data_IF_719126816845
#
_entry.id   IF_719126816845
#
_cell.length_a   1.000
_cell.length_b   1.000
_cell.length_c   1.000
_cell.angle_alpha   90.00
_cell.angle_beta   90.00
_cell.angle_gamma   90.00
#
_symmetry.space_group_name_H-M   'P 1'
#
loop_
_entity.id
_entity.type
_entity.pdbx_description
1 polymer ?
#
# COMPACT_ATOMS: atom_id res chain seq x y z
N UNK A 1 -60.53 12.36 24.44
CA UNK A 1 -59.44 11.22 24.49
C UNK A 1 -59.42 11.58 22.21
N UNK A 2 -58.35 11.87 21.74
CA UNK A 2 -57.24 12.19 22.08
C UNK A 2 -56.16 10.65 21.17
N UNK A 3 -55.64 10.20 20.38
CA UNK A 3 -54.65 10.35 19.72
C UNK A 3 -54.51 9.82 18.89
N UNK A 4 -54.03 10.71 17.29
CA UNK A 4 -52.69 9.86 16.57
C UNK A 4 -52.69 8.22 15.52
N UNK A 5 -53.31 8.36 14.41
CA UNK A 5 -52.69 7.73 13.44
C UNK A 5 -51.20 8.44 13.04
N UNK A 6 -50.11 7.19 13.50
CA UNK A 6 -48.25 7.68 13.34
C UNK A 6 -48.55 6.75 11.80
N UNK A 7 -48.84 7.68 11.05
CA UNK A 7 -48.32 7.39 9.10
C UNK A 7 -46.46 7.04 9.35
N UNK A 8 -45.64 6.30 8.98
CA UNK A 8 -44.48 5.72 9.29
C UNK A 8 -44.09 6.34 7.42
N UNK A 9 -43.81 7.41 7.12
CA UNK A 9 -42.85 7.07 6.33
C UNK A 9 -41.33 7.55 6.26
N UNK A 10 -40.79 6.23 6.14
CA UNK A 10 -39.40 5.81 5.89
C UNK A 10 -38.63 6.59 4.84
N UNK A 11 -38.35 7.76 5.04
CA UNK A 11 -37.41 8.26 4.62
C UNK A 11 -35.96 7.61 3.91
N UNK A 12 -36.48 7.28 2.63
CA UNK A 12 -35.14 6.71 1.69
C UNK A 12 -34.12 7.24 1.82
N UNK A 13 -32.99 7.36 2.65
CA UNK A 13 -31.81 8.17 2.78
C UNK A 13 -31.07 7.47 1.27
N UNK A 14 -30.90 8.49 0.86
CA UNK A 14 -29.86 7.72 -1.44
C UNK A 14 -28.57 7.94 -0.20
N UNK A 15 -28.27 6.56 0.57
CA UNK A 15 -26.82 6.82 0.56
C UNK A 15 -25.91 6.95 -0.52
N UNK A 16 -25.67 8.34 -0.96
CA UNK A 16 -24.74 8.37 -2.24
C UNK A 16 -23.42 7.73 -2.13
N UNK A 17 -22.93 6.26 -2.50
CA UNK A 17 -21.30 5.90 -2.26
C UNK A 17 -20.68 7.23 -3.43
N UNK A 18 -20.33 7.92 -3.28
CA UNK A 18 -18.92 8.41 -3.53
C UNK A 18 -17.75 7.15 -3.78
N UNK A 19 -17.81 7.08 -5.28
CA UNK A 19 -17.06 6.56 -5.92
C UNK A 19 -15.70 6.90 -5.89
N UNK A 20 -14.96 6.68 -4.78
CA UNK A 20 -13.57 7.14 -4.85
C UNK A 20 -12.75 6.92 -6.29
N UNK A 21 -12.25 7.34 -7.11
CA UNK A 21 -11.68 7.57 -8.39
C UNK A 21 -10.21 6.55 -7.59
N UNK A 22 -10.12 5.07 -8.32
CA UNK A 22 -8.93 4.14 -8.09
C UNK A 22 -7.89 5.11 -8.84
N UNK A 23 -7.31 6.06 -8.03
CA UNK A 23 -6.02 6.77 -8.16
C UNK A 23 -4.79 6.10 -9.02
N UNK A 24 -4.90 6.74 -10.09
CA UNK A 24 -4.13 6.29 -11.01
C UNK A 24 -2.55 6.03 -9.89
N UNK A 25 -1.43 5.32 -9.89
CA UNK A 25 -0.56 5.28 -9.39
C UNK A 25 0.51 5.95 -10.11
N UNK A 26 0.64 6.04 -11.41
CA UNK A 26 1.48 7.20 -12.29
C UNK A 26 0.44 7.56 -13.32
N UNK A 27 0.78 8.68 -13.77
CA UNK A 27 0.04 9.76 -14.86
C UNK A 27 1.16 10.06 -16.09
N UNK A 28 0.71 10.34 -17.08
CA UNK A 28 1.67 11.27 -18.51
C UNK A 28 0.80 11.48 -19.08
N UNK A 29 0.99 12.28 -19.84
CA UNK A 29 0.33 13.59 -20.92
C UNK A 29 0.86 13.11 -22.64
N UNK A 30 0.18 12.42 -23.28
CA UNK A 30 0.66 12.45 -24.45
C UNK A 30 1.10 13.53 -25.41
N UNK A 31 2.01 13.38 -26.43
CA UNK A 31 2.02 14.96 -27.10
C UNK A 31 1.18 15.18 -27.98
N UNK A 32 -0.27 15.02 -28.10
CA UNK A 32 -1.56 14.98 -28.59
C UNK A 32 -2.31 15.49 -27.00
N UNK A 33 -1.82 15.82 -26.31
CA UNK A 33 -2.73 15.77 -25.23
C UNK A 33 -3.55 15.09 -24.07
N UNK A 34 -3.64 13.72 -24.72
CA UNK A 34 -4.41 12.86 -24.35
C UNK A 34 -3.58 12.62 -23.07
N UNK A 35 -4.68 11.79 -21.75
CA UNK A 35 -3.74 11.20 -20.58
C UNK A 35 -3.69 9.74 -20.88
N UNK A 36 -2.50 9.67 -20.45
CA UNK A 36 -1.86 8.14 -20.09
C UNK A 36 -2.00 7.95 -18.52
N UNK A 37 -2.66 6.71 -18.13
CA UNK A 37 -2.80 6.40 -16.79
C UNK A 37 -1.86 4.91 -17.22
N UNK A 38 -0.88 4.57 -15.83
CA UNK A 38 -0.29 3.15 -15.69
C UNK A 38 -0.28 2.83 -14.39
N UNK A 39 -1.04 1.35 -14.09
CA UNK A 39 -1.70 0.65 -12.85
C UNK A 39 -0.16 0.23 -12.01
N UNK A 40 0.31 0.96 -10.87
CA UNK A 40 1.21 0.09 -10.31
C UNK A 40 1.88 -1.37 -9.93
N UNK A 41 0.66 -1.78 -10.38
CA UNK A 41 0.40 -3.24 -9.37
C UNK A 41 0.97 -4.26 -11.14
N UNK A 42 0.03 -3.76 -12.01
CA UNK A 42 -0.08 -4.88 -13.09
C UNK A 42 0.64 -4.04 -14.45
N UNK A 43 1.23 -3.16 -14.14
CA UNK A 43 1.65 -2.35 -15.28
C UNK A 43 0.83 -2.29 -16.67
N UNK A 44 -0.63 -2.09 -16.48
CA UNK A 44 -1.44 -1.65 -17.48
C UNK A 44 -1.69 -0.86 -17.76
N UNK A 45 -1.64 -0.35 -19.01
CA UNK A 45 -1.35 1.19 -19.57
C UNK A 45 -2.93 1.66 -20.22
N UNK A 46 -3.32 2.88 -20.31
CA UNK A 46 -4.54 3.32 -20.41
C UNK A 46 -4.51 4.67 -20.71
N UNK A 47 -5.54 4.73 -21.76
CA UNK A 47 -5.52 6.24 -22.15
C UNK A 47 -6.84 6.86 -21.81
N UNK A 48 -6.97 7.87 -21.24
CA UNK A 48 -8.34 8.33 -20.53
C UNK A 48 -8.50 9.49 -22.16
N UNK A 49 -9.30 9.39 -22.79
CA UNK A 49 -10.08 9.95 -23.86
C UNK A 49 -11.30 10.94 -23.05
N UNK A 50 -11.68 11.75 -23.36
CA UNK A 50 -13.25 12.68 -23.01
C UNK A 50 -13.80 11.64 -21.87
N UNK A 51 -12.95 11.61 -20.46
CA UNK A 51 -13.39 10.77 -19.88
C UNK A 51 -13.65 9.04 -19.65
N UNK A 52 -13.70 8.39 -21.12
CA UNK A 52 -13.66 7.37 -21.14
C UNK A 52 -11.83 6.41 -21.02
N UNK A 53 -11.80 5.36 -20.34
CA UNK A 53 -10.80 4.89 -20.30
C UNK A 53 -10.69 3.49 -21.10
N UNK A 54 -9.55 4.23 -22.16
CA UNK A 54 -9.29 2.65 -23.61
C UNK A 54 -8.16 2.32 -23.22
N UNK A 55 -7.99 0.83 -23.28
CA UNK A 55 -6.43 0.15 -23.26
C UNK A 55 -5.77 1.43 -24.08
N UNK A 56 -4.14 1.28 -23.68
CA UNK A 56 -3.43 1.65 -24.46
C UNK A 56 -2.60 1.18 -25.46
N UNK A 57 -2.73 0.99 -26.38
CA UNK A 57 -1.89 -0.17 -27.75
C UNK A 57 -0.81 0.03 -27.75
N UNK A 58 -0.15 -1.46 -28.06
CA UNK A 58 1.50 -1.51 -27.73
C UNK A 58 2.23 -0.35 -28.91
N UNK A 59 3.59 0.05 -28.28
CA UNK A 59 4.57 0.76 -29.46
C UNK A 59 4.89 1.85 -28.08
N UNK A 60 5.91 2.93 -28.98
CA UNK A 60 6.15 4.06 -28.14
C UNK A 60 5.72 5.00 -28.52
N UNK A 61 5.18 5.56 -27.51
CA UNK A 61 4.49 6.99 -27.54
C UNK A 61 5.03 7.81 -26.42
N UNK A 62 5.44 9.15 -27.28
CA UNK A 62 6.07 10.00 -27.07
C UNK A 62 5.23 11.13 -25.63
N UNK A 63 5.75 11.51 -25.14
CA UNK A 63 5.24 12.63 -23.49
C UNK A 63 5.63 13.42 -24.17
N UNK A 64 4.34 14.60 -23.66
CA UNK A 64 4.32 16.11 -24.10
C UNK A 64 5.62 16.64 -23.55
N UNK A 65 6.25 16.28 -21.62
CA UNK A 65 7.39 16.60 -21.66
C UNK A 65 8.60 16.08 -22.52
N UNK A 66 8.50 15.33 -23.63
CA UNK A 66 9.74 14.42 -24.30
C UNK A 66 9.75 13.44 -23.85
N UNK A 67 9.43 12.51 -22.80
CA UNK A 67 9.69 11.41 -22.41
C UNK A 67 9.14 10.89 -23.53
N UNK A 68 9.38 9.03 -23.34
CA UNK A 68 8.76 7.89 -24.03
C UNK A 68 7.91 7.03 -22.84
N UNK A 69 7.57 6.61 -23.18
CA UNK A 69 6.41 5.16 -22.60
C UNK A 69 6.49 4.16 -23.53
N UNK A 70 6.70 3.14 -23.23
CA UNK A 70 7.10 1.95 -24.25
C UNK A 70 5.89 0.91 -23.46
N UNK A 71 5.03 0.72 -24.47
CA UNK A 71 3.74 -0.22 -24.23
C UNK A 71 4.32 -1.25 -25.08
N UNK A 72 3.82 -2.69 -24.08
CA UNK A 72 4.10 -4.06 -24.88
C UNK A 72 3.16 -5.04 -23.89
N UNK A 73 2.02 -5.35 -25.14
CA UNK A 73 1.23 -6.77 -24.37
C UNK A 73 0.19 -5.70 -23.48
N UNK A 74 -0.17 -4.22 -23.86
CA UNK A 74 -1.18 -3.27 -22.92
C UNK A 74 -0.43 -2.90 -21.80
N UNK A 75 0.88 -3.72 -21.11
CA UNK A 75 1.69 -3.19 -20.58
C UNK A 75 2.64 -1.73 -20.17
N UNK A 76 2.50 -1.10 -19.59
CA UNK A 76 4.35 0.14 -19.66
C UNK A 76 5.23 -1.16 -19.32
N UNK A 77 6.70 -0.62 -19.56
CA UNK A 77 7.55 -1.43 -19.20
C UNK A 77 8.03 -0.31 -18.28
N UNK A 78 8.55 -0.65 -17.21
CA UNK A 78 8.45 0.43 -15.90
C UNK A 78 9.82 1.11 -16.53
N UNK A 79 9.82 2.48 -16.34
CA UNK A 79 10.99 3.74 -16.51
C UNK A 79 11.16 4.44 -14.98
N UNK A 80 12.38 5.31 -15.04
CA UNK A 80 12.75 5.83 -14.05
C UNK A 80 11.37 6.71 -13.17
N UNK A 81 11.00 7.36 -13.97
CA UNK A 81 9.65 8.21 -13.62
C UNK A 81 8.35 7.79 -13.10
N UNK A 82 8.21 6.27 -13.50
CA UNK A 82 7.59 5.28 -13.07
C UNK A 82 7.62 5.00 -11.49
N UNK A 83 8.84 4.52 -11.79
CA UNK A 83 9.45 3.75 -10.24
C UNK A 83 9.46 4.25 -9.17
N UNK A 84 9.58 6.00 -9.45
CA UNK A 84 10.00 6.82 -8.49
C UNK A 84 8.15 7.69 -7.93
N UNK A 85 7.70 7.73 -9.10
CA UNK A 85 6.38 7.63 -8.70
C UNK A 85 5.48 6.91 -7.28
N UNK A 86 6.09 5.28 -7.95
CA UNK A 86 5.27 4.26 -7.29
C UNK A 86 5.71 3.98 -6.23
N UNK A 87 7.11 4.55 -5.94
CA UNK A 87 7.94 4.31 -4.78
C UNK A 87 7.42 5.53 -3.42
N UNK A 88 7.06 6.57 -4.11
CA UNK A 88 6.47 7.68 -3.46
C UNK A 88 5.03 7.22 -2.80
N UNK A 89 4.43 6.64 -3.61
CA UNK A 89 2.73 6.10 -3.72
C UNK A 89 2.67 5.13 -2.85
N UNK A 90 3.71 4.13 -2.31
CA UNK A 90 4.10 3.62 -1.12
C UNK A 90 4.19 4.27 -0.62
N UNK A 91 3.23 4.90 0.42
CA UNK A 91 3.06 4.84 1.57
C UNK A 91 3.72 3.83 2.30
N UNK A 92 4.90 4.06 3.52
CA UNK A 92 5.63 2.95 3.82
C UNK A 92 5.20 2.02 4.09
N UNK A 93 4.73 1.05 3.90
CA UNK A 93 4.36 -0.18 4.73
C UNK A 93 5.17 -1.03 4.68
N UNK A 94 6.47 -0.51 4.12
CA UNK A 94 8.10 -1.00 4.31
C UNK A 94 8.46 -1.06 5.82
N UNK A 95 8.19 0.40 5.82
CA UNK A 95 8.30 1.53 6.86
C UNK A 95 7.75 0.87 8.19
N UNK A 96 6.39 0.62 8.02
CA UNK A 96 5.71 0.43 8.99
C UNK A 96 5.68 -1.47 9.59
N UNK A 97 6.57 -2.26 8.51
CA UNK A 97 6.42 -3.78 8.44
C UNK A 97 7.75 -3.51 9.94
N UNK A 98 8.75 -3.32 9.08
CA UNK A 98 10.24 -3.00 10.00
C UNK A 98 10.37 -2.47 11.29
N UNK A 99 9.00 -1.45 11.35
CA UNK A 99 8.92 -0.91 12.61
C UNK A 99 8.44 -1.43 13.81
N UNK A 100 7.44 -2.47 13.47
CA UNK A 100 6.33 -3.20 14.28
C UNK A 100 7.41 -4.15 14.89
N UNK A 101 8.34 -4.66 14.16
CA UNK A 101 9.82 -5.87 14.75
C UNK A 101 10.79 -4.91 15.44
N UNK A 102 10.98 -3.49 14.97
CA UNK A 102 11.85 -3.10 15.67
C UNK A 102 11.30 -2.50 17.41
N UNK A 103 10.09 -2.78 16.94
CA UNK A 103 9.34 -2.10 18.38
C UNK A 103 9.33 -3.35 19.28
N UNK A 104 9.52 -4.50 19.08
CA UNK A 104 9.25 -5.17 19.43
C UNK A 104 10.70 -5.68 20.11
N UNK A 105 11.83 -5.63 19.58
CA UNK A 105 12.96 -5.50 19.82
C UNK A 105 13.27 -4.27 20.54
N UNK A 106 12.59 -3.13 20.56
CA UNK A 106 12.99 -2.13 21.18
C UNK A 106 12.53 -2.58 22.89
N UNK A 107 10.82 -3.06 22.83
CA UNK A 107 10.41 -3.44 24.04
C UNK A 107 11.16 -4.59 24.47
N UNK A 108 11.17 -5.53 24.55
CA UNK A 108 12.26 -6.85 24.83
C UNK A 108 12.93 -7.14 25.06
N UNK A 109 14.06 -6.11 24.23
CA UNK A 109 15.38 -6.51 24.37
C UNK A 109 16.13 -5.03 25.33
N UNK A 110 15.29 -4.02 25.33
CA UNK A 110 15.62 -2.82 25.83
C UNK A 110 16.49 -1.74 25.23
N UNK A 111 17.02 -0.88 25.52
CA UNK A 111 18.13 0.28 24.77
C UNK A 111 19.22 -0.60 25.23
N UNK A 112 19.89 -0.64 24.46
CA UNK A 112 21.41 -0.98 23.96
C UNK A 112 21.50 -2.91 24.19
N UNK A 113 20.15 -3.31 24.16
CA UNK A 113 20.55 -4.82 24.34
C UNK A 113 20.58 -5.64 25.75
N UNK A 114 20.30 -4.53 26.95
CA UNK A 114 19.86 -5.03 28.12
C UNK A 114 19.87 -6.37 28.57
N UNK A 115 18.37 -6.56 27.76
CA UNK A 115 18.07 -7.94 28.25
C UNK A 115 18.10 -9.21 26.93
N UNK A 116 19.42 -9.11 26.52
CA UNK A 116 20.32 -9.89 25.30
C UNK A 116 19.63 -11.45 25.67
N UNK A 117 20.14 -11.72 26.81
CA UNK A 117 19.97 -13.16 27.17
C UNK A 117 18.82 -13.40 27.69
N UNK A 118 17.51 -12.43 28.32
CA UNK A 118 16.27 -13.03 28.35
C UNK A 118 15.66 -13.70 27.40
N UNK A 119 14.95 -15.08 27.59
CA UNK A 119 14.19 -15.32 26.24
C UNK A 119 12.87 -14.50 25.64
N UNK A 120 12.31 -13.81 26.40
CA UNK A 120 11.21 -12.53 25.42
C UNK A 120 12.22 -11.85 24.04
N UNK A 121 13.84 -11.17 24.58
CA UNK A 121 14.55 -10.90 23.60
C UNK A 121 15.13 -11.67 22.92
N UNK A 122 15.47 -13.20 22.71
CA UNK A 122 15.88 -13.84 22.15
C UNK A 122 14.60 -14.40 20.96
N UNK A 123 13.57 -14.18 21.44
CA UNK A 123 12.38 -14.83 20.69
C UNK A 123 11.98 -13.89 19.73
N UNK A 124 12.21 -12.11 20.74
CA UNK A 124 11.86 -11.20 19.19
C UNK A 124 13.10 -10.60 18.24
N UNK A 125 14.00 -11.38 18.37
CA UNK A 125 15.49 -11.35 17.57
C UNK A 125 15.13 -12.33 16.57
N UNK A 126 14.64 -13.27 16.96
CA UNK A 126 14.15 -14.36 16.03
C UNK A 126 12.95 -14.09 14.55
N UNK A 127 12.04 -13.67 15.56
CA UNK A 127 10.99 -12.67 14.58
C UNK A 127 11.57 -11.77 13.90
N UNK A 128 12.36 -11.02 14.43
CA UNK A 128 13.34 -9.81 13.69
C UNK A 128 14.12 -10.36 12.21
N UNK A 129 15.01 -11.16 12.35
CA UNK A 129 15.58 -12.24 11.58
C UNK A 129 14.76 -12.68 10.79
N UNK A 130 13.86 -13.31 10.89
CA UNK A 130 13.12 -13.90 9.52
C UNK A 130 11.85 -12.93 9.30
N UNK A 131 11.77 -11.68 9.60
CA UNK A 131 11.29 -10.67 9.01
C UNK A 131 12.33 -9.75 7.59
N UNK A 132 13.37 -9.61 8.19
CA UNK A 132 14.68 -9.45 7.70
C UNK A 132 14.60 -10.41 6.27
N UNK A 133 14.48 -11.76 6.42
CA UNK A 133 14.85 -12.65 5.16
C UNK A 133 13.77 -13.07 4.52
N UNK A 134 12.75 -12.39 4.88
CA UNK A 134 11.54 -12.42 4.01
C UNK A 134 11.81 -12.53 2.23
N UNK A 135 11.29 -13.33 1.76
CA UNK A 135 11.58 -12.98 0.22
C UNK A 135 10.53 -12.32 -0.72
N UNK A 136 9.04 -12.50 -0.02
CA UNK A 136 8.34 -11.94 -0.63
C UNK A 136 7.43 -10.58 0.32
N UNK A 137 6.60 -9.73 -0.59
CA UNK A 137 5.89 -8.57 0.39
C UNK A 137 4.86 -9.48 1.15
N UNK A 138 4.17 -10.30 1.31
CA UNK A 138 3.28 -11.54 1.94
C UNK A 138 3.21 -11.46 2.86
N UNK A 139 4.99 -12.26 2.95
CA UNK A 139 5.57 -13.25 3.58
C UNK A 139 6.54 -12.11 5.01
N UNK A 140 6.78 -10.73 4.52
CA UNK A 140 7.06 -9.72 5.45
C UNK A 140 6.24 -9.02 6.21
N UNK A 141 4.60 -9.54 5.32
CA UNK A 141 3.52 -8.83 6.24
C UNK A 141 2.82 -9.66 6.83
N UNK A 142 2.92 -10.61 6.41
CA UNK A 142 2.99 -11.24 8.09
C UNK A 142 3.51 -11.49 9.15
N UNK A 143 4.88 -11.29 8.95
CA UNK A 143 5.96 -11.60 10.46
C UNK A 143 5.96 -10.42 10.56
N UNK A 144 5.40 -8.98 10.26
CA UNK A 144 5.14 -8.09 10.60
C UNK A 144 4.05 -7.90 11.56
N UNK A 145 3.01 -8.30 11.32
CA UNK A 145 1.67 -8.92 12.03
C UNK A 145 2.07 -9.38 13.22
N UNK A 146 2.93 -10.62 13.08
CA UNK A 146 3.48 -11.67 14.18
C UNK A 146 4.35 -10.70 15.43
N UNK A 147 4.90 -9.91 14.92
CA UNK A 147 6.20 -8.97 15.56
C UNK A 147 4.80 -8.10 16.38
N UNK A 148 3.74 -7.35 15.67
CA UNK A 148 2.74 -6.39 16.27
C UNK A 148 2.06 -7.55 17.59
N UNK A 149 1.57 -8.66 16.93
CA UNK A 149 1.07 -9.55 17.67
C UNK A 149 1.63 -9.84 19.58
N UNK A 150 2.94 -10.18 19.00
CA UNK A 150 4.16 -10.27 19.91
C UNK A 150 3.89 -9.23 20.93
N UNK A 151 4.07 -7.99 21.05
CA UNK A 151 4.18 -6.57 21.47
C UNK A 151 2.80 -6.74 22.58
N UNK A 152 1.74 -7.27 22.00
CA UNK A 152 0.24 -7.12 23.45
C UNK A 152 0.55 -8.58 24.04
N UNK A 153 1.12 -9.59 24.40
CA UNK A 153 1.72 -10.63 24.59
C UNK A 153 2.42 -10.79 25.48
N UNK A 154 1.61 -11.58 26.72
CA UNK A 154 2.53 -11.60 28.22
C UNK A 154 4.02 -12.13 28.35
N UNK A 155 4.07 -13.15 27.08
CA UNK A 155 5.28 -13.61 27.32
C UNK A 155 6.41 -12.31 26.68
N UNK A 156 6.12 -11.57 25.53
CA UNK A 156 7.26 -10.31 25.58
C UNK A 156 7.06 -9.27 26.50
N UNK A 157 7.39 -9.53 27.97
CA UNK A 157 7.41 -8.08 28.62
C UNK A 157 8.83 -7.34 28.22
N UNK A 158 8.57 -6.13 28.99
CA UNK A 158 9.97 -4.86 28.54
C UNK A 158 10.50 -5.04 29.14
N UNK A 159 11.60 -4.37 28.76
CA UNK A 159 13.46 -5.12 29.26
C UNK A 159 13.38 -3.77 30.31
N UNK A 160 12.81 -4.28 31.47
CA UNK A 160 13.85 -2.89 32.39
C UNK A 160 14.80 -2.81 32.94
#
# INVERSE_FOLDING_TARGET
>A
MRTFVVRYMASMAMLTWASLPMAADWRGQLSDGTQIEVDSQTHRAWQLDHGQRRPLWDGVHRLADGSVVIVREGRAVPQAGMLDAWSRAETPKTGSRLADCERLLDHACGKDGRCVRAEPCRAARQLGAMADEAETAEAADELAAQCREALGSDFFTPCD
#
